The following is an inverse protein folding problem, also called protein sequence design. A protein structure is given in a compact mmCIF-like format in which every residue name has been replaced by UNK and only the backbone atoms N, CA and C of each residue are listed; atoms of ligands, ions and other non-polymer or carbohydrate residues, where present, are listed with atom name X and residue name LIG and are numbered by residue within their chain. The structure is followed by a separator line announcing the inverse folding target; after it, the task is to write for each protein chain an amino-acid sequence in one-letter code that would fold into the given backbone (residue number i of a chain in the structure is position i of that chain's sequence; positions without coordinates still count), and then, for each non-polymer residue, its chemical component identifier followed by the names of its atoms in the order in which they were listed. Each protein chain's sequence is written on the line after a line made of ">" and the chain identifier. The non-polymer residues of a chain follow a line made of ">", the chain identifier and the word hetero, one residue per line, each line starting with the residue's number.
data_IF_517094841296
#
_entry.id   IF_517094841296
#
_cell.length_a   1.000
_cell.length_b   1.000
_cell.length_c   1.000
_cell.angle_alpha   90.00
_cell.angle_beta   90.00
_cell.angle_gamma   90.00
#
_symmetry.space_group_name_H-M   'P 1'
#
loop_
_entity.id
_entity.type
_entity.pdbx_description
1 polymer ?
#
# COMPACT_ATOMS: atom_id res chain seq x y z
N UNK A 1 -6.89 39.82 75.50
CA UNK A 1 -7.10 40.22 73.88
C UNK A 1 -5.34 40.15 73.49
N UNK A 2 -5.32 39.10 73.07
CA UNK A 2 -3.75 39.23 72.22
C UNK A 2 -3.84 39.62 71.00
N UNK A 3 -3.18 40.62 70.58
CA UNK A 3 -3.09 41.21 69.32
C UNK A 3 -2.47 40.03 68.17
N UNK A 4 -3.04 39.72 66.95
CA UNK A 4 -2.39 38.82 66.66
C UNK A 4 -1.09 39.52 65.74
N UNK A 5 -0.22 38.56 65.95
CA UNK A 5 1.23 38.82 65.42
C UNK A 5 1.00 39.39 63.81
N UNK A 6 1.76 40.28 63.92
CA UNK A 6 1.80 41.24 62.27
C UNK A 6 2.53 40.14 61.26
N UNK A 7 3.25 39.16 61.77
CA UNK A 7 3.93 38.61 61.13
C UNK A 7 3.10 37.48 59.89
N UNK A 8 2.02 36.79 60.87
CA UNK A 8 1.09 36.14 60.03
C UNK A 8 0.11 36.45 58.69
N UNK A 9 -0.22 37.78 58.71
CA UNK A 9 -0.83 38.50 57.63
C UNK A 9 0.58 38.44 56.56
N UNK A 10 1.18 38.90 56.94
CA UNK A 10 2.74 39.09 55.75
C UNK A 10 2.83 37.44 55.31
N UNK A 11 3.00 36.62 56.13
CA UNK A 11 3.30 35.52 54.96
C UNK A 11 1.79 35.08 54.00
N UNK A 12 0.80 35.38 54.74
CA UNK A 12 -0.58 34.82 53.68
C UNK A 12 -0.60 35.60 53.10
N UNK A 13 0.19 37.16 52.67
CA UNK A 13 -0.14 37.78 51.75
C UNK A 13 1.31 37.70 50.61
N UNK A 14 2.27 37.03 51.36
CA UNK A 14 3.17 36.61 50.20
C UNK A 14 3.29 35.63 49.03
N UNK A 15 2.52 34.16 50.50
CA UNK A 15 1.84 32.92 49.79
C UNK A 15 0.63 32.80 48.70
N UNK A 16 -0.04 34.41 48.75
CA UNK A 16 -1.00 34.28 47.57
C UNK A 16 -0.15 35.22 46.26
N UNK A 17 1.18 35.85 46.53
CA UNK A 17 1.40 36.68 45.85
C UNK A 17 2.45 35.42 44.49
N UNK A 18 2.82 34.55 45.49
CA UNK A 18 3.79 33.55 44.58
C UNK A 18 3.10 32.65 44.01
N UNK A 19 1.65 32.26 44.45
CA UNK A 19 0.43 31.21 43.90
C UNK A 19 0.21 32.21 42.59
N UNK A 20 -0.09 32.87 42.78
CA UNK A 20 -0.56 34.24 41.47
C UNK A 20 0.43 34.16 40.12
N UNK A 21 1.70 34.33 41.26
CA UNK A 21 2.98 34.71 39.82
C UNK A 21 2.98 33.14 39.19
N UNK A 22 2.78 32.05 39.90
CA UNK A 22 3.30 30.72 39.58
C UNK A 22 1.82 30.58 38.08
N UNK A 23 0.38 30.83 38.41
CA UNK A 23 -0.34 30.79 38.03
C UNK A 23 -0.15 31.91 36.37
N UNK A 24 0.23 32.44 36.39
CA UNK A 24 0.11 33.02 35.49
C UNK A 24 1.75 33.09 34.63
N UNK A 25 2.82 32.77 34.87
CA UNK A 25 3.92 32.21 34.16
C UNK A 25 3.35 30.74 33.58
N UNK A 26 2.28 29.97 34.25
CA UNK A 26 2.24 28.68 33.68
C UNK A 26 1.26 29.07 32.16
N UNK A 27 0.17 29.83 32.78
CA UNK A 27 -0.61 30.16 31.31
C UNK A 27 0.02 30.88 30.61
N UNK A 28 0.80 31.74 30.97
CA UNK A 28 1.84 32.20 29.84
C UNK A 28 2.73 31.64 28.61
N UNK A 29 3.45 30.42 29.77
CA UNK A 29 3.99 29.31 29.32
C UNK A 29 3.09 28.44 27.82
N UNK A 30 2.10 27.96 28.70
CA UNK A 30 1.04 27.13 27.42
C UNK A 30 0.88 27.88 26.68
N UNK A 31 0.20 29.13 26.83
CA UNK A 31 -0.07 30.03 25.61
C UNK A 31 0.86 29.86 24.78
N UNK A 32 2.20 30.05 25.23
CA UNK A 32 3.61 30.25 24.06
C UNK A 32 3.32 28.87 23.60
N UNK A 33 3.34 27.79 23.79
CA UNK A 33 3.70 25.89 23.75
C UNK A 33 2.22 25.34 22.69
N UNK A 34 1.52 26.23 22.84
CA UNK A 34 0.01 25.69 22.08
C UNK A 34 0.67 26.10 20.58
N UNK A 35 1.14 27.28 19.57
CA UNK A 35 1.21 27.49 18.37
C UNK A 35 2.60 26.23 18.08
N UNK A 36 3.15 25.92 18.90
CA UNK A 36 4.73 25.14 18.72
C UNK A 36 3.96 23.32 18.25
N UNK A 37 2.80 23.34 19.47
CA UNK A 37 2.43 21.78 19.55
C UNK A 37 1.44 21.93 18.09
N UNK A 38 0.79 23.13 17.46
CA UNK A 38 -0.02 22.40 16.33
C UNK A 38 0.88 22.46 15.05
N UNK A 39 1.95 23.59 15.27
CA UNK A 39 2.90 23.19 14.15
C UNK A 39 3.57 21.92 13.80
N UNK A 40 4.05 21.48 14.74
CA UNK A 40 4.46 20.20 14.98
C UNK A 40 3.64 18.94 14.57
N UNK A 41 2.32 19.01 14.96
CA UNK A 41 1.13 18.64 14.51
C UNK A 41 0.53 18.21 13.31
N UNK A 42 0.96 19.66 12.29
CA UNK A 42 0.55 19.51 11.49
C UNK A 42 1.82 19.38 10.25
N UNK A 43 3.25 19.55 10.61
CA UNK A 43 4.38 19.02 10.05
C UNK A 43 4.44 17.31 10.38
N UNK A 44 3.96 16.68 11.16
CA UNK A 44 3.17 15.16 11.37
C UNK A 44 2.31 14.71 10.40
N UNK A 45 1.08 15.34 10.20
CA UNK A 45 0.19 15.28 9.63
C UNK A 45 0.53 15.20 8.14
N UNK A 46 1.45 16.44 7.59
CA UNK A 46 1.92 16.64 6.05
C UNK A 46 2.82 15.25 5.97
N UNK A 47 3.55 14.50 6.32
CA UNK A 47 4.06 13.70 6.19
C UNK A 47 3.67 12.36 6.19
N UNK A 48 2.20 12.19 6.74
CA UNK A 48 2.10 11.48 6.55
C UNK A 48 0.90 11.62 5.63
N UNK A 49 0.28 12.36 5.20
CA UNK A 49 -0.44 12.54 4.06
C UNK A 49 0.94 12.18 2.67
N UNK A 50 2.19 12.70 2.84
CA UNK A 50 2.85 12.29 1.67
C UNK A 50 3.75 10.91 1.89
N UNK A 51 3.92 10.25 2.62
CA UNK A 51 3.64 8.98 3.05
C UNK A 51 2.73 8.12 2.25
N UNK A 52 0.96 8.64 2.76
CA UNK A 52 0.12 8.25 1.62
C UNK A 52 0.16 8.20 0.29
N UNK A 53 0.38 9.45 -0.15
CA UNK A 53 0.71 9.62 -1.35
C UNK A 53 1.58 8.76 -1.87
N UNK A 54 2.51 8.64 -1.50
CA UNK A 54 3.54 7.67 -2.14
C UNK A 54 3.28 6.66 -2.10
N UNK A 55 1.93 5.83 -1.30
CA UNK A 55 1.99 4.24 -1.68
C UNK A 55 0.91 4.40 -2.55
N UNK A 56 0.11 5.25 -2.71
CA UNK A 56 -1.10 5.66 -3.39
C UNK A 56 -0.29 5.42 -5.21
N UNK A 57 0.45 5.95 -4.83
CA UNK A 57 1.55 6.31 -6.41
C UNK A 57 1.92 4.83 -6.94
N UNK A 58 2.84 4.23 -5.89
CA UNK A 58 3.18 2.91 -5.97
C UNK A 58 2.44 1.50 -5.89
N UNK A 59 1.03 1.56 -5.67
CA UNK A 59 -0.12 1.36 -6.18
C UNK A 59 -0.92 1.42 -7.22
N UNK A 60 -0.75 2.17 -7.98
CA UNK A 60 -1.26 3.04 -9.18
C UNK A 60 -0.08 1.92 -10.07
N UNK A 61 1.57 2.60 -9.89
CA UNK A 61 1.76 1.73 -10.58
C UNK A 61 2.26 0.16 -10.99
N UNK A 62 1.67 -0.61 -9.39
CA UNK A 62 1.47 -2.01 -9.13
C UNK A 62 0.21 -2.62 -10.14
N UNK A 63 -0.71 -1.65 -9.85
CA UNK A 63 -1.82 -2.16 -10.66
C UNK A 63 -1.30 -1.94 -12.52
N UNK A 64 -1.37 -0.82 -12.49
CA UNK A 64 -0.73 -0.81 -14.52
C UNK A 64 -0.26 -1.98 -14.39
N UNK A 65 0.98 -2.21 -14.05
CA UNK A 65 2.09 -3.39 -14.23
C UNK A 65 1.21 -4.85 -14.78
N UNK A 66 0.24 -4.99 -13.66
CA UNK A 66 -0.53 -6.12 -13.30
C UNK A 66 -1.42 -6.11 -14.46
N UNK A 67 -2.25 -5.46 -14.98
CA UNK A 67 -2.73 -4.89 -16.06
C UNK A 67 -1.99 -5.16 -17.39
N UNK A 68 -1.03 -4.83 -17.15
CA UNK A 68 0.32 -5.24 -18.78
C UNK A 68 0.49 -6.92 -19.23
N UNK A 69 0.78 -6.92 -17.71
CA UNK A 69 1.23 -8.62 -17.87
C UNK A 69 -0.07 -9.43 -17.74
N UNK A 70 -1.01 -8.87 -17.04
CA UNK A 70 -2.41 -9.94 -17.78
C UNK A 70 -2.82 -9.93 -19.13
N UNK A 71 -2.70 -8.89 -19.76
CA UNK A 71 -2.86 -8.39 -21.27
C UNK A 71 -1.55 -9.21 -21.60
N UNK A 72 -0.30 -8.95 -21.87
CA UNK A 72 0.26 -10.50 -22.07
C UNK A 72 0.40 -12.01 -21.96
N UNK A 73 -0.04 -12.22 -20.67
CA UNK A 73 -0.52 -13.31 -20.62
C UNK A 73 -1.30 -14.32 -21.42
N UNK A 74 -2.47 -13.43 -21.10
CA UNK A 74 -3.88 -13.69 -22.30
C UNK A 74 -3.25 -13.87 -23.55
N UNK A 75 -2.47 -12.74 -24.32
CA UNK A 75 -2.33 -12.63 -25.19
C UNK A 75 -1.35 -13.94 -25.66
N UNK A 76 -0.30 -14.28 -24.69
CA UNK A 76 0.44 -15.87 -25.42
C UNK A 76 -0.28 -16.90 -24.77
N UNK A 77 -1.49 -16.98 -24.03
CA UNK A 77 -2.22 -18.24 -23.92
C UNK A 77 -3.14 -17.95 -25.01
N UNK A 78 -3.25 -17.37 -26.09
CA UNK A 78 -4.34 -17.37 -26.99
C UNK A 78 -3.63 -17.99 -28.34
N UNK A 79 -2.01 -17.46 -28.39
CA UNK A 79 -1.29 -18.08 -29.25
C UNK A 79 -0.89 -19.35 -28.96
N UNK A 80 -0.29 -20.06 -27.71
CA UNK A 80 -0.32 -21.49 -27.31
C UNK A 80 -1.76 -22.44 -27.50
N UNK A 81 -2.56 -21.82 -27.71
CA UNK A 81 -4.21 -22.15 -28.17
C UNK A 81 -4.16 -22.58 -29.03
N UNK A 82 -3.78 -21.29 -30.23
CA UNK A 82 -3.55 -21.42 -31.84
C UNK A 82 -2.36 -22.88 -31.76
N UNK A 83 -1.37 -22.53 -31.08
CA UNK A 83 -0.22 -23.50 -31.68
C UNK A 83 -0.70 -25.11 -31.75
N UNK A 84 -1.14 -24.90 -30.34
CA UNK A 84 -2.15 -26.33 -29.41
C UNK A 84 -2.72 -26.95 -31.16
N UNK A 85 -4.09 -26.28 -31.64
CA UNK A 85 -4.80 -26.37 -32.76
C UNK A 85 -4.15 -26.77 -33.81
N UNK A 86 -3.26 -25.99 -33.90
CA UNK A 86 -2.43 -26.56 -35.69
C UNK A 86 -1.34 -27.51 -35.21
N UNK A 87 -0.86 -28.12 -34.26
CA UNK A 87 -0.56 -29.08 -33.66
C UNK A 87 -1.13 -30.57 -33.79
N UNK A 88 -2.45 -30.33 -33.03
CA UNK A 88 -3.31 -31.88 -32.99
C UNK A 88 -3.88 -31.54 -34.83
N UNK A 89 -3.77 -30.64 -35.85
CA UNK A 89 -4.34 -31.06 -36.94
C UNK A 89 -3.03 -31.31 -37.50
N UNK A 90 -2.41 -31.12 -37.19
CA UNK A 90 -1.12 -31.67 -37.98
C UNK A 90 -0.80 -33.40 -37.39
N UNK A 91 -1.02 -33.51 -36.58
CA UNK A 91 -0.72 -34.84 -35.77
C UNK A 91 -1.70 -35.73 -37.02
N UNK A 92 -3.13 -35.16 -36.56
CA UNK A 92 -4.00 -36.06 -36.97
C UNK A 92 -4.27 -36.36 -38.90
N UNK A 93 -3.44 -35.20 -39.33
CA UNK A 93 -3.30 -35.86 -40.57
C UNK A 93 -2.41 -36.43 -41.35
N UNK A 94 -1.24 -36.23 -40.17
CA UNK A 94 0.29 -37.84 -40.40
C UNK A 94 -0.64 -38.93 -39.93
N UNK A 95 -0.49 -38.64 -38.73
CA UNK A 95 -1.92 -40.18 -38.51
C UNK A 95 -2.50 -40.63 -39.80
N UNK A 96 -3.68 -39.97 -40.13
CA UNK A 96 -4.54 -40.45 -41.17
C UNK A 96 -3.32 -41.06 -42.66
N UNK A 97 -2.30 -40.35 -42.46
CA UNK A 97 -1.53 -40.48 -44.07
C UNK A 97 -0.60 -41.51 -43.49
N UNK A 98 -0.27 -42.28 -42.66
CA UNK A 98 0.33 -43.31 -41.92
C UNK A 98 -0.74 -44.67 -42.10
N UNK A 99 -1.93 -44.35 -41.56
CA UNK A 99 -2.94 -45.22 -41.81
C UNK A 99 -3.55 -46.00 -43.30
N UNK A 100 -3.36 -44.55 -43.91
CA UNK A 100 -3.74 -44.70 -45.47
C UNK A 100 -2.48 -45.73 -46.10
N UNK A 101 -1.08 -45.04 -45.77
CA UNK A 101 -0.08 -46.42 -45.90
C UNK A 101 -0.05 -47.71 -45.65
N UNK A 102 -0.25 -48.04 -44.20
CA UNK A 102 -0.77 -49.36 -43.76
C UNK A 102 -1.53 -50.14 -44.56
N UNK A 103 -3.07 -49.40 -44.72
CA UNK A 103 -3.63 -50.28 -45.91
C UNK A 103 -3.25 -50.49 -47.03
N UNK A 104 -2.58 -49.34 -47.60
CA UNK A 104 -1.88 -50.14 -48.90
C UNK A 104 -0.98 -50.99 -48.92
N UNK A 105 -0.06 -51.08 -47.71
CA UNK A 105 1.13 -51.84 -47.59
C UNK A 105 0.60 -53.39 -47.43
N UNK A 106 -1.28 -53.41 -46.42
CA UNK A 106 -1.36 -54.81 -46.79
C UNK A 106 -2.42 -55.29 -47.87
N UNK A 107 -2.84 -54.23 -48.60
CA UNK A 107 -3.22 -54.84 -49.75
C UNK A 107 -2.57 -55.01 -50.97
N UNK A 108 -1.08 -54.70 -50.71
CA UNK A 108 0.17 -54.89 -51.75
C UNK A 108 0.07 -56.59 -51.45
N UNK A 109 -0.04 -56.92 -49.85
CA UNK A 109 0.78 -57.62 -49.69
C UNK A 109 -0.69 -59.75 -49.68
N UNK A 110 -1.35 -58.67 -49.48
CA UNK A 110 -2.64 -59.72 -50.39
C UNK A 110 -2.67 -60.14 -51.76
N UNK A 111 -2.23 -59.34 -52.14
CA UNK A 111 -2.30 -59.62 -54.19
C UNK A 111 -0.93 -60.26 -54.59
N UNK A 112 0.15 -60.56 -53.47
CA UNK A 112 1.18 -61.30 -53.83
C UNK A 112 1.07 -62.81 -53.26
#
# INVERSE_FOLDING_TARGET
>A
VTPAAPGAVQALVGIGLTACKRAAIGRLTAARTRPYRERMDNAAALAQIRALAARVEALVERSQRLTDENRSLRHQQEQLIGERAQLLTKNEQARSRVEAMIVRLKSLEQHT
#
